data_IF_891109150642
#
_entry.id   IF_891109150642
#
_cell.length_a   1.000
_cell.length_b   1.000
_cell.length_c   1.000
_cell.angle_alpha   90.00
_cell.angle_beta   90.00
_cell.angle_gamma   90.00
#
_symmetry.space_group_name_H-M   'P 1'
#
loop_
_entity.id
_entity.type
_entity.pdbx_description
1 polymer ?
#
# COMPACT_ATOMS: atom_id res chain seq x y z
N UNK A 1 2.95 12.14 -5.02
CA UNK A 1 2.51 11.47 -4.05
C UNK A 1 3.75 10.39 -3.61
N UNK A 2 3.73 10.36 -1.91
CA UNK A 2 4.65 8.98 -1.52
C UNK A 2 3.83 7.63 -1.50
N UNK A 3 3.53 6.85 -1.70
CA UNK A 3 2.69 5.52 -1.08
C UNK A 3 3.63 4.38 -0.52
N UNK A 4 3.53 3.75 0.70
CA UNK A 4 3.83 2.87 1.30
C UNK A 4 2.94 2.07 1.32
N UNK A 5 3.21 0.77 1.39
CA UNK A 5 2.02 -0.39 1.67
C UNK A 5 2.53 -1.88 1.80
N UNK A 6 1.65 -2.89 2.41
CA UNK A 6 1.84 -4.38 2.75
C UNK A 6 0.93 -5.63 2.13
N UNK A 7 1.28 -5.70 1.34
CA UNK A 7 0.91 -7.30 0.58
C UNK A 7 0.69 -8.28 1.37
N UNK A 8 -0.10 -8.85 1.42
CA UNK A 8 -0.07 -9.94 2.36
C UNK A 8 -1.47 -10.98 2.39
N UNK A 9 -1.02 -12.50 2.27
CA UNK A 9 -2.47 -13.24 1.55
C UNK A 9 -2.20 -14.35 2.41
N UNK A 10 -3.68 -15.34 2.49
CA UNK A 10 -4.01 -16.22 3.63
C UNK A 10 -3.44 -17.40 2.39
N UNK A 11 -3.74 -17.81 1.69
CA UNK A 11 -3.32 -18.65 0.69
C UNK A 11 -1.84 -18.60 0.01
N UNK A 12 -1.22 -17.35 0.13
CA UNK A 12 -0.27 -16.53 0.14
C UNK A 12 0.91 -16.72 -1.08
N UNK A 13 1.00 -17.30 -1.95
CA UNK A 13 1.68 -17.31 -3.07
C UNK A 13 1.67 -16.81 -3.93
N UNK A 14 0.45 -16.18 -4.67
CA UNK A 14 0.42 -15.70 -5.87
C UNK A 14 -0.02 -14.44 -6.07
N UNK A 15 -0.66 -13.62 -5.08
CA UNK A 15 -1.82 -12.63 -4.80
C UNK A 15 -0.84 -11.71 -4.60
N UNK A 16 0.51 -11.81 -3.79
CA UNK A 16 1.01 -11.08 -2.81
C UNK A 16 1.95 -10.03 -3.29
N UNK A 17 2.75 -11.05 -4.20
CA UNK A 17 3.74 -10.50 -5.02
C UNK A 17 2.92 -9.77 -6.41
N UNK A 18 2.04 -9.97 -6.67
CA UNK A 18 1.44 -9.34 -7.74
C UNK A 18 0.50 -8.25 -7.75
N UNK A 19 0.23 -8.16 -6.32
CA UNK A 19 -0.69 -6.89 -6.20
C UNK A 19 0.67 -5.73 -5.57
N UNK A 20 1.44 -6.54 -5.22
CA UNK A 20 2.37 -5.21 -4.92
C UNK A 20 3.38 -4.44 -6.60
N UNK A 21 3.66 -5.52 -7.25
CA UNK A 21 3.99 -5.08 -8.35
C UNK A 21 3.29 -4.26 -9.51
N UNK A 22 1.22 -4.52 -8.82
CA UNK A 22 0.56 -3.83 -9.67
C UNK A 22 0.32 -2.33 -8.99
N UNK A 23 0.36 -2.91 -7.81
CA UNK A 23 0.50 -1.25 -7.49
C UNK A 23 1.79 -0.43 -7.39
N UNK A 24 2.92 -0.97 -7.28
CA UNK A 24 4.15 -0.16 -7.54
C UNK A 24 4.01 0.25 -9.56
N UNK A 25 3.50 -0.11 -10.43
CA UNK A 25 3.49 -0.45 -11.21
C UNK A 25 2.35 0.91 -11.63
N UNK A 26 1.31 1.04 -10.97
CA UNK A 26 0.31 2.02 -10.99
C UNK A 26 1.09 3.35 -10.92
N UNK A 27 2.14 3.13 -9.85
CA UNK A 27 2.26 4.38 -9.28
C UNK A 27 3.54 5.35 -10.39
N UNK A 28 4.39 4.40 -10.90
CA UNK A 28 4.92 4.88 -12.03
C UNK A 28 4.11 5.71 -13.20
N UNK A 29 3.50 4.67 -13.57
CA UNK A 29 2.36 5.46 -14.36
C UNK A 29 1.62 6.57 -14.36
N UNK A 30 1.13 6.56 -13.01
CA UNK A 30 0.48 7.64 -12.57
C UNK A 30 1.19 8.88 -11.87
N UNK A 31 2.44 8.92 -11.79
CA UNK A 31 3.15 9.44 -11.43
C UNK A 31 3.55 9.65 -9.55
N UNK A 32 3.08 8.60 -9.08
CA UNK A 32 3.18 8.55 -7.60
C UNK A 32 4.49 7.57 -7.03
N UNK A 33 5.28 7.70 -6.12
CA UNK A 33 6.18 6.57 -5.33
C UNK A 33 6.05 5.99 -5.04
N UNK A 34 5.76 4.84 -5.26
CA UNK A 34 5.01 3.43 -4.47
C UNK A 34 5.97 2.39 -4.18
N UNK A 35 6.03 2.25 -2.48
CA UNK A 35 7.19 0.81 -2.49
C UNK A 35 6.06 0.13 -1.52
N UNK A 36 6.09 -1.42 -2.09
CA UNK A 36 5.26 -2.08 -1.55
C UNK A 36 6.07 -3.41 -0.67
N UNK A 37 5.42 -3.59 0.67
CA UNK A 37 6.43 -4.63 1.32
C UNK A 37 5.42 -5.76 1.10
N UNK A 38 6.12 -7.31 1.56
CA UNK A 38 5.46 -8.38 0.65
C UNK A 38 5.79 -9.30 1.54
N UNK A 39 4.58 -9.42 2.71
CA UNK A 39 4.84 -10.88 3.84
C UNK A 39 3.93 -11.64 3.40
N UNK A 40 4.85 -12.78 3.50
CA UNK A 40 4.73 -14.32 2.75
C UNK A 40 4.80 -15.12 3.73
N UNK A 41 4.70 -16.29 3.52
CA UNK A 41 5.38 -17.68 4.50
C UNK A 41 6.57 -18.00 4.11
N UNK A 42 7.28 -17.34 3.47
CA UNK A 42 9.01 -17.36 3.02
C UNK A 42 9.65 -16.06 3.82
N UNK A 43 8.98 -15.18 4.48
CA UNK A 43 9.31 -13.93 5.17
C UNK A 43 9.01 -13.03 4.33
N UNK A 44 9.84 -11.63 4.68
CA UNK A 44 9.16 -10.30 4.54
C UNK A 44 10.04 -9.91 3.38
N UNK A 45 9.66 -9.36 2.03
CA UNK A 45 10.14 -8.69 0.67
C UNK A 45 9.99 -7.70 0.93
N UNK A 46 11.21 -6.81 0.59
CA UNK A 46 11.02 -4.99 0.41
C UNK A 46 10.35 -4.70 1.37
N UNK A 47 10.61 -4.80 2.99
CA UNK A 47 10.96 -4.27 3.79
C UNK A 47 10.56 -2.55 3.84
N UNK A 48 9.56 -2.32 4.78
CA UNK A 48 9.02 -0.74 4.87
C UNK A 48 10.21 -0.38 5.72
N UNK A 49 11.27 0.54 5.56
CA UNK A 49 12.02 1.34 6.66
C UNK A 49 10.78 2.64 7.51
N UNK A 50 11.41 2.43 8.74
CA UNK A 50 11.14 3.74 9.77
C UNK A 50 11.30 4.99 8.63
N UNK A 51 12.29 5.51 8.19
CA UNK A 51 12.40 6.31 8.03
C UNK A 51 10.99 6.65 6.23
N UNK A 52 11.07 5.56 5.24
CA UNK A 52 10.20 5.35 4.46
C UNK A 52 8.37 5.80 5.04
N UNK A 53 8.81 5.00 6.29
CA UNK A 53 6.93 5.94 7.03
C UNK A 53 7.05 7.03 7.33
N UNK A 54 7.82 7.50 7.72
CA UNK A 54 7.75 9.27 7.93
C UNK A 54 7.86 10.04 6.64
N UNK A 55 8.36 9.67 5.63
CA UNK A 55 8.33 10.10 4.18
C UNK A 55 6.80 9.91 3.98
N UNK A 56 5.57 8.97 4.00
CA UNK A 56 4.75 8.76 2.87
C UNK A 56 3.35 9.04 3.47
N UNK A 57 3.14 9.49 2.78
CA UNK A 57 1.61 10.40 2.55
C UNK A 57 0.30 9.73 3.18
N UNK A 58 0.84 8.15 2.58
CA UNK A 58 -0.72 7.36 2.91
C UNK A 58 -0.01 6.16 2.88
N UNK A 59 -0.41 5.17 3.38
CA UNK A 59 -0.49 3.54 4.02
C UNK A 59 -1.65 3.00 3.27
N UNK A 60 -1.24 2.35 2.19
CA UNK A 60 -2.13 0.99 1.62
C UNK A 60 -1.71 -0.53 2.40
N UNK A 61 -3.20 -0.78 2.76
CA UNK A 61 -2.55 -2.46 3.34
C UNK A 61 -3.78 -3.22 2.21
N UNK A 62 -3.18 -4.69 1.65
CA UNK A 62 -4.08 -4.73 0.81
C UNK A 62 -3.50 -6.40 1.08
N UNK A 63 -4.59 -6.35 2.55
CA UNK A 63 -4.36 -8.40 2.77
C UNK A 63 -5.33 -8.64 3.46
N UNK A 64 -5.60 -9.68 2.98
CA UNK A 64 -6.83 -10.72 3.25
C UNK A 64 -6.54 -11.44 5.16
N UNK A 65 -5.42 -11.21 5.47
CA UNK A 65 -4.90 -11.65 7.33
C UNK A 65 -4.60 -10.44 7.87
N UNK A 66 -4.15 -10.85 8.96
CA UNK A 66 -3.22 -9.41 9.85
C UNK A 66 -2.25 -9.30 9.54
N UNK A 67 -1.52 -8.14 9.34
CA UNK A 67 0.09 -8.00 8.76
C UNK A 67 0.89 -7.83 10.08
N UNK A 68 1.99 -8.10 9.99
CA UNK A 68 2.81 -7.74 11.04
C UNK A 68 3.64 -6.36 10.54
N UNK A 69 3.92 -5.78 11.56
CA UNK A 69 4.55 -4.61 12.06
C UNK A 69 3.38 -3.22 11.86
N UNK A 70 2.08 -3.65 11.74
CA UNK A 70 0.91 -2.26 11.35
C UNK A 70 1.26 -1.23 12.48
N UNK A 71 2.02 -1.39 13.65
CA UNK A 71 2.05 -0.64 14.65
C UNK A 71 3.15 0.27 14.23
N UNK A 72 4.08 0.26 13.23
CA UNK A 72 4.64 1.11 12.88
C UNK A 72 4.43 2.60 11.73
N UNK A 73 3.30 1.91 11.24
CA UNK A 73 1.87 3.09 10.85
C UNK A 73 1.07 3.65 11.66
N UNK A 74 1.16 3.82 12.67
CA UNK A 74 0.33 4.68 13.50
C UNK A 74 0.85 6.14 13.84
N UNK A 75 -0.07 6.98 13.24
CA UNK A 75 -0.34 8.59 12.82
C UNK A 75 -0.23 8.70 11.35
N UNK A 76 -0.23 7.85 10.47
CA UNK A 76 -0.30 8.01 9.27
C UNK A 76 -1.91 7.50 8.54
N UNK A 77 -2.57 8.05 7.84
CA UNK A 77 -3.57 7.69 7.30
C UNK A 77 -3.15 6.15 6.26
N UNK A 78 -4.23 5.44 7.06
CA UNK A 78 -4.01 3.85 6.49
C UNK A 78 -5.40 3.57 5.82
N UNK A 79 -5.43 2.74 4.41
CA UNK A 79 -6.62 2.42 3.65
C UNK A 79 -6.16 0.85 3.27
N UNK A 80 -7.24 0.43 3.77
CA UNK A 80 -7.34 -1.19 3.63
C UNK A 80 -7.93 -1.58 2.04
N UNK A 81 -7.68 -2.19 1.34
CA UNK A 81 -7.82 -2.50 0.64
C UNK A 81 -8.07 -4.09 -0.11
N UNK A 82 -8.77 -4.40 -0.84
CA UNK A 82 -8.94 -6.51 -1.06
C UNK A 82 -7.57 -6.59 -2.10
N UNK A 83 -7.11 -7.17 -1.64
CA UNK A 83 -5.98 -7.85 -2.81
C UNK A 83 -5.98 -8.54 -3.86
N UNK A 84 -7.07 -9.10 -3.91
CA UNK A 84 -7.61 -9.22 -5.34
C UNK A 84 -8.26 -8.24 -6.18
N UNK A 85 -8.34 -6.88 -5.50
CA UNK A 85 -8.83 -5.61 -6.69
C UNK A 85 -7.21 -4.97 -6.74
N UNK A 86 -6.41 -4.75 -6.50
CA UNK A 86 -5.14 -4.57 -6.53
C UNK A 86 -4.77 -5.56 -7.88
N UNK A 87 -4.71 -6.90 -7.87
CA UNK A 87 -4.48 -7.31 -9.13
C UNK A 87 -4.85 -7.26 -10.08
N UNK A 88 -6.37 -7.59 -9.85
CA UNK A 88 -7.51 -7.12 -11.21
C UNK A 88 -7.18 -5.62 -11.66
N UNK A 89 -6.89 -4.46 -10.88
CA UNK A 89 -6.52 -3.11 -11.41
C UNK A 89 -5.95 -2.22 -10.32
N UNK A 90 -4.67 -2.34 -10.00
CA UNK A 90 -4.31 -1.82 -9.47
C UNK A 90 -4.44 -0.12 -9.95
N UNK A 91 -3.97 0.12 -10.93
CA UNK A 91 -4.76 1.92 -11.34
C UNK A 91 -5.71 2.11 -10.43
N UNK A 92 -6.90 1.37 -10.33
CA UNK A 92 -7.88 2.25 -9.75
C UNK A 92 -8.15 2.40 -8.17
N UNK A 93 -7.46 1.59 -7.70
CA UNK A 93 -6.84 1.07 -6.83
C UNK A 93 -6.27 2.28 -6.06
N UNK A 94 -4.82 2.35 -6.30
CA UNK A 94 -3.67 3.14 -6.45
C UNK A 94 -4.63 4.70 -6.50
N UNK A 95 -5.34 5.09 -7.66
CA UNK A 95 -6.22 6.63 -7.90
C UNK A 95 -7.19 6.95 -6.98
N UNK A 96 -7.72 5.96 -6.55
CA UNK A 96 -9.02 6.27 -5.23
C UNK A 96 -8.34 6.56 -4.10
N UNK A 97 -7.26 5.78 -3.94
CA UNK A 97 -6.62 6.15 -2.68
C UNK A 97 -5.72 7.32 -2.44
N UNK A 98 -5.09 8.06 -3.61
CA UNK A 98 -4.58 9.21 -3.89
C UNK A 98 -5.58 10.07 -3.94
N UNK A 99 -6.71 10.39 -4.48
CA UNK A 99 -7.64 11.09 -4.31
C UNK A 99 -8.87 11.39 -3.15
N UNK A 100 -8.75 9.99 -2.44
CA UNK A 100 -9.01 10.21 -1.17
C UNK A 100 -8.24 11.35 -0.19
N UNK A 101 -7.17 10.60 0.08
CA UNK A 101 -5.99 11.67 0.82
C UNK A 101 -5.64 13.61 0.09
N UNK A 102 -5.93 13.22 -1.10
CA UNK A 102 -5.93 14.75 -1.70
C UNK A 102 -7.26 15.66 -0.70
N UNK A 103 -8.24 14.96 -0.93
CA UNK A 103 -9.41 15.06 -0.34
C UNK A 103 -9.80 15.26 0.62
N UNK A 104 -8.73 14.89 1.98
CA UNK A 104 -7.96 14.66 3.22
C UNK A 104 -7.63 16.17 3.18
N UNK A 105 -6.13 16.10 2.71
CA UNK A 105 -5.65 17.44 3.17
C UNK A 105 -6.10 18.68 2.83
N UNK A 106 -6.75 18.90 1.53
CA UNK A 106 -7.79 20.20 1.41
C UNK A 106 -8.25 20.48 2.59
N UNK A 107 -8.90 19.28 3.43
CA UNK A 107 -10.24 19.57 4.00
C UNK A 107 -9.29 20.20 5.52
N UNK A 108 -8.11 19.39 5.70
CA UNK A 108 -7.61 19.52 6.67
C UNK A 108 -6.75 21.30 6.94
N UNK A 109 -6.34 21.78 5.45
CA UNK A 109 -5.99 22.63 4.76
C UNK A 109 -6.97 23.95 5.66
N UNK A 110 -8.26 23.70 5.19
CA UNK A 110 -9.21 25.08 5.34
C UNK A 110 -9.41 24.90 7.01
#
# INVERSE_FOLDING_TARGET
MKVVGVTSCIAGLAHTPMAAKALEKAGVKLGHDVKMEQQGAMGTIDEITPAEVSAADVVIIAADKVIDGEDRFKGKPVVRVKIGQCVANGEAVLSKVVAAIEARKQKEAN
#
